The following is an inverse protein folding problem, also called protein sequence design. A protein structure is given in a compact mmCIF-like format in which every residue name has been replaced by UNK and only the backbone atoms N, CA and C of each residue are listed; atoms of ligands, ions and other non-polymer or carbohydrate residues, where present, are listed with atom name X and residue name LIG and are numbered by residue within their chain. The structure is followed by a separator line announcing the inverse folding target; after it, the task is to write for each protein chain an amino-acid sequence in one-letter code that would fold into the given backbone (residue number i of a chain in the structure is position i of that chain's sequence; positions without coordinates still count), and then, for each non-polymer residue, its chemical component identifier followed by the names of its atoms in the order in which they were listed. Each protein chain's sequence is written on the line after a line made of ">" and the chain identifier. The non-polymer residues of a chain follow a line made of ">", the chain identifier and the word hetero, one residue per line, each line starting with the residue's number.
data_IF_702601828386
#
_entry.id   IF_702601828386
#
_cell.length_a   1.000
_cell.length_b   1.000
_cell.length_c   1.000
_cell.angle_alpha   90.00
_cell.angle_beta   90.00
_cell.angle_gamma   90.00
#
_symmetry.space_group_name_H-M   'P 1'
#
loop_
_entity.id
_entity.type
_entity.pdbx_description
1 polymer ?
#
# COMPACT_ATOMS: atom_id res chain seq x y z
N UNK A 1 6.23 -27.14 32.54
CA UNK A 1 6.16 -26.62 32.83
C UNK A 1 4.49 -26.14 34.10
N UNK A 2 4.15 -25.43 34.89
CA UNK A 2 2.80 -25.73 35.73
C UNK A 2 2.31 -25.74 34.85
N UNK A 3 1.26 -25.80 34.58
CA UNK A 3 -0.38 -25.80 34.22
C UNK A 3 -0.49 -24.07 34.51
N UNK A 4 -0.79 -23.88 35.76
CA UNK A 4 -0.95 -22.32 36.31
C UNK A 4 -0.32 -21.31 35.48
N UNK A 5 1.11 -21.82 35.07
CA UNK A 5 1.94 -20.82 34.12
C UNK A 5 1.56 -20.57 32.90
N UNK A 6 1.29 -22.02 32.27
CA UNK A 6 0.58 -22.11 30.91
C UNK A 6 -0.91 -20.94 30.80
N UNK A 7 -1.83 -21.60 31.68
CA UNK A 7 -2.65 -20.12 31.70
C UNK A 7 -2.50 -18.90 31.55
N UNK A 8 -2.06 -18.53 32.58
CA UNK A 8 -1.33 -17.21 32.77
C UNK A 8 -0.73 -16.58 31.93
N UNK A 9 0.33 -17.21 31.02
CA UNK A 9 0.63 -16.61 29.40
C UNK A 9 -0.34 -16.96 28.91
N UNK A 10 -1.64 -17.52 28.71
CA UNK A 10 -2.15 -17.72 27.61
C UNK A 10 -3.26 -16.39 27.66
N UNK A 11 -3.54 -15.75 29.01
CA UNK A 11 -4.40 -14.45 29.77
C UNK A 11 -3.33 -13.57 28.77
N UNK A 12 -2.16 -13.13 28.57
CA UNK A 12 -1.29 -12.07 28.43
C UNK A 12 -1.45 -12.25 26.82
N UNK A 13 -1.16 -13.04 26.01
CA UNK A 13 -1.49 -13.26 24.98
C UNK A 13 -2.65 -13.06 24.33
N UNK A 14 -3.56 -13.87 24.81
CA UNK A 14 -5.61 -13.48 24.53
C UNK A 14 -5.13 -11.73 24.33
N UNK A 15 -4.90 -11.00 25.93
CA UNK A 15 -5.11 -9.49 25.83
C UNK A 15 -4.44 -8.64 24.54
N UNK A 16 -3.47 -9.24 24.59
CA UNK A 16 -2.44 -8.89 22.82
C UNK A 16 -3.45 -9.06 22.04
N UNK A 17 -3.70 -10.50 21.45
CA UNK A 17 -4.15 -10.41 20.18
C UNK A 17 -5.81 -9.64 20.34
N UNK A 18 -6.09 -9.55 21.25
CA UNK A 18 -7.32 -8.47 21.80
C UNK A 18 -7.19 -6.91 21.25
N UNK A 19 -5.73 -6.17 21.57
CA UNK A 19 -5.30 -5.22 21.46
C UNK A 19 -5.38 -5.02 19.72
N UNK A 20 -4.33 -6.47 19.14
CA UNK A 20 -4.09 -6.28 17.59
C UNK A 20 -5.15 -6.51 16.99
N UNK A 21 -6.35 -7.09 17.52
CA UNK A 21 -8.26 -7.01 16.56
C UNK A 21 -8.43 -5.67 16.93
N UNK A 22 -7.97 -4.99 17.53
CA UNK A 22 -8.90 -3.26 17.92
C UNK A 22 -7.94 -3.07 16.78
N UNK A 23 -6.60 -2.78 16.93
CA UNK A 23 -5.69 -2.14 15.46
C UNK A 23 -6.37 -2.41 14.49
N UNK A 24 -6.60 -3.66 13.78
CA UNK A 24 -6.81 -3.81 12.93
C UNK A 24 -8.20 -3.33 12.44
N UNK A 25 -9.55 -3.69 13.08
CA UNK A 25 -10.49 -2.68 13.03
C UNK A 25 -10.44 -1.07 12.10
N UNK A 26 -9.31 -0.64 13.70
CA UNK A 26 -9.47 0.84 13.70
C UNK A 26 -8.06 1.31 12.53
N UNK A 27 -7.35 0.42 11.99
CA UNK A 27 -6.02 0.61 10.88
C UNK A 27 -7.43 0.43 9.54
N UNK A 28 -8.11 -0.50 9.16
CA UNK A 28 -9.04 -0.57 8.60
C UNK A 28 -9.60 0.71 7.79
N UNK A 29 -10.43 1.43 8.90
CA UNK A 29 -10.97 2.26 8.76
C UNK A 29 -10.01 3.91 8.01
N UNK A 30 -9.00 3.89 8.99
CA UNK A 30 -7.56 5.10 8.66
C UNK A 30 -7.67 4.92 7.47
N UNK A 31 -7.42 3.66 6.79
CA UNK A 31 -6.69 3.30 5.32
C UNK A 31 -7.58 3.74 4.61
N UNK A 32 -8.86 3.91 4.22
CA UNK A 32 -10.13 4.17 3.55
C UNK A 32 -10.19 5.69 3.41
N UNK A 33 -9.45 6.57 4.31
CA UNK A 33 -9.65 8.08 4.02
C UNK A 33 -9.61 8.72 2.83
N UNK A 34 -8.23 8.73 2.19
CA UNK A 34 -7.70 9.33 1.10
C UNK A 34 -6.28 8.58 0.73
N UNK A 35 -5.84 8.79 -0.58
CA UNK A 35 -4.76 8.89 -1.38
C UNK A 35 -3.90 7.28 -1.02
N UNK A 36 -2.35 7.12 -1.31
CA UNK A 36 -1.86 5.58 -1.03
C UNK A 36 -2.57 4.64 -0.05
N UNK A 37 -3.05 4.79 1.08
CA UNK A 37 -4.18 4.40 1.88
C UNK A 37 -4.66 3.38 1.28
N UNK A 38 -5.69 4.04 0.40
CA UNK A 38 -7.22 3.87 -0.23
C UNK A 38 -7.12 2.79 -1.39
N UNK A 39 -5.38 3.10 -1.93
CA UNK A 39 -5.15 1.98 -3.23
C UNK A 39 -4.44 1.37 -2.28
N UNK A 40 -3.72 0.95 -1.33
CA UNK A 40 -3.72 -0.33 -0.47
C UNK A 40 -4.19 -0.77 0.05
N UNK A 41 -5.95 -0.36 0.73
CA UNK A 41 -7.07 -0.82 1.22
C UNK A 41 -7.21 -1.89 0.50
N UNK A 42 -7.16 -1.30 -1.37
CA UNK A 42 -8.09 -2.18 -2.59
C UNK A 42 -7.50 -3.17 -2.59
N UNK A 43 -5.96 -3.24 -3.14
CA UNK A 43 -5.04 -4.20 -3.56
C UNK A 43 -4.92 -5.12 -2.24
N UNK A 44 -5.46 -4.90 -1.21
CA UNK A 44 -5.39 -5.89 0.29
C UNK A 44 -6.90 -6.60 0.11
N UNK A 45 -8.08 -6.42 -0.50
CA UNK A 45 -9.34 -6.73 -0.51
C UNK A 45 -9.54 -7.34 -1.80
N UNK A 46 -8.48 -7.01 -3.02
CA UNK A 46 -8.79 -7.71 -4.45
C UNK A 46 -7.80 -8.76 -4.30
N UNK A 47 -6.53 -8.12 -4.91
CA UNK A 47 -5.55 -9.14 -5.24
C UNK A 47 -4.80 -9.90 -3.87
N UNK A 48 -5.21 -9.69 -2.66
CA UNK A 48 -4.56 -10.13 -1.93
C UNK A 48 -5.95 -10.20 -1.00
N UNK A 49 -7.47 -10.16 -1.39
CA UNK A 49 -8.29 -10.91 -0.61
C UNK A 49 -8.31 -12.21 0.26
N UNK A 50 -7.85 -13.49 -0.07
CA UNK A 50 -7.64 -14.59 -0.04
C UNK A 50 -6.64 -14.41 1.87
N UNK A 51 -5.84 -13.61 1.54
CA UNK A 51 -4.69 -13.61 2.70
C UNK A 51 -5.09 -12.79 3.73
N UNK A 52 -5.56 -11.56 3.26
CA UNK A 52 -5.99 -10.22 4.19
C UNK A 52 -7.70 -11.20 5.16
N UNK A 53 -8.28 -12.42 4.68
CA UNK A 53 -9.17 -13.06 4.99
C UNK A 53 -8.66 -13.92 5.98
N UNK A 54 -7.08 -14.48 5.39
CA UNK A 54 -6.41 -15.14 6.46
C UNK A 54 -6.39 -15.06 7.58
N UNK A 55 -5.27 -13.42 7.39
CA UNK A 55 -4.99 -13.10 8.71
C UNK A 55 -6.06 -12.97 9.63
N UNK A 56 -7.51 -12.17 9.37
CA UNK A 56 -8.20 -12.12 10.35
C UNK A 56 -8.83 -13.53 10.63
N UNK A 57 -9.42 -14.27 10.21
CA UNK A 57 -9.91 -16.05 10.13
C UNK A 57 -8.33 -16.50 11.57
N UNK A 58 -7.17 -16.50 11.35
CA UNK A 58 -6.31 -16.87 12.16
C UNK A 58 -6.50 -16.05 13.48
N UNK A 59 -6.29 -14.78 13.48
CA UNK A 59 -6.64 -13.83 14.60
C UNK A 59 -7.62 -14.68 15.56
N UNK A 60 -9.01 -14.71 15.26
CA UNK A 60 -9.99 -15.29 15.97
C UNK A 60 -9.68 -16.65 16.26
N UNK A 61 -9.13 -17.17 15.48
CA UNK A 61 -8.69 -18.87 15.37
C UNK A 61 -7.63 -18.84 16.61
N UNK A 62 -6.67 -17.97 16.51
CA UNK A 62 -5.84 -18.06 18.08
C UNK A 62 -6.59 -17.46 19.15
N UNK A 63 -7.22 -16.43 19.18
CA UNK A 63 -7.83 -16.17 20.40
C UNK A 63 -8.62 -17.19 20.53
N UNK A 64 -9.65 -17.74 20.37
CA UNK A 64 -10.20 -19.06 20.69
C UNK A 64 -9.34 -20.43 21.26
N UNK A 65 -8.11 -20.41 20.53
CA UNK A 65 -7.09 -21.11 21.46
C UNK A 65 -6.48 -20.67 22.84
N UNK A 66 -6.16 -19.47 23.06
CA UNK A 66 -5.90 -18.42 24.09
C UNK A 66 -7.21 -19.20 24.95
N UNK A 67 -8.29 -19.09 24.93
CA UNK A 67 -9.75 -19.49 25.71
C UNK A 67 -9.47 -20.89 26.01
N UNK A 68 -8.99 -21.70 25.24
CA UNK A 68 -9.09 -22.88 25.41
C UNK A 68 -8.25 -23.37 26.28
N UNK A 69 -6.75 -22.67 26.15
CA UNK A 69 -5.67 -22.94 27.01
C UNK A 69 -5.67 -22.07 28.45
N UNK A 70 -6.92 -21.41 28.51
CA UNK A 70 -7.16 -20.71 30.15
C UNK A 70 -7.85 -21.47 30.67
N UNK A 71 -8.34 -22.11 30.17
CA UNK A 71 -9.89 -23.02 30.84
C UNK A 71 -9.36 -24.60 30.68
N UNK A 72 -8.70 -24.79 30.00
CA UNK A 72 -7.86 -26.37 30.04
C UNK A 72 -6.19 -26.24 29.56
N UNK A 73 -5.38 -26.02 30.73
CA UNK A 73 -4.13 -25.42 30.21
C UNK A 73 -3.45 -27.18 29.68
N UNK A 74 -3.12 -27.07 28.81
CA UNK A 74 -2.09 -28.18 28.08
C UNK A 74 -1.14 -28.22 27.01
N UNK A 75 -0.19 -29.02 27.15
CA UNK A 75 1.11 -28.34 27.03
C UNK A 75 1.28 -29.10 25.77
N UNK A 76 0.32 -29.35 24.93
CA UNK A 76 0.06 -29.63 23.35
C UNK A 76 -0.28 -28.67 22.78
N UNK A 77 -1.59 -28.73 23.88
CA UNK A 77 -2.45 -27.07 22.95
C UNK A 77 -1.31 -26.28 23.00
N UNK A 78 -0.36 -25.80 23.81
CA UNK A 78 0.40 -24.83 23.75
C UNK A 78 1.15 -24.70 23.26
N UNK A 79 1.82 -25.61 22.72
CA UNK A 79 2.81 -25.93 21.24
C UNK A 79 2.16 -25.16 20.37
N UNK A 80 0.99 -25.88 19.97
CA UNK A 80 0.29 -25.73 18.91
C UNK A 80 -0.39 -24.22 18.97
N UNK A 81 -0.78 -23.65 19.78
CA UNK A 81 -1.05 -22.44 20.11
C UNK A 81 0.02 -21.52 19.70
N UNK A 82 1.08 -21.79 20.61
CA UNK A 82 2.53 -20.76 19.69
C UNK A 82 3.06 -20.83 18.45
N UNK A 83 3.05 -21.66 17.81
CA UNK A 83 3.07 -22.10 16.60
C UNK A 83 1.90 -21.51 15.34
N UNK A 84 0.63 -21.40 15.69
CA UNK A 84 -0.04 -21.07 15.38
C UNK A 84 -0.35 -19.41 15.35
N UNK A 85 0.15 -18.95 16.76
CA UNK A 85 0.40 -17.04 16.83
C UNK A 85 1.80 -16.97 16.24
N UNK A 86 2.88 -17.33 15.49
CA UNK A 86 3.77 -17.27 15.08
C UNK A 86 3.88 -16.87 13.30
N UNK A 87 2.85 -18.26 13.20
CA UNK A 87 2.81 -18.34 11.65
C UNK A 87 1.49 -17.12 11.38
N UNK A 88 1.04 -16.52 12.52
CA UNK A 88 -0.37 -15.37 11.78
C UNK A 88 0.50 -13.96 12.02
N UNK A 89 1.45 -13.85 12.94
CA UNK A 89 2.25 -12.60 12.95
C UNK A 89 3.12 -12.67 11.66
N UNK A 90 3.78 -13.63 11.50
CA UNK A 90 4.48 -14.05 9.84
C UNK A 90 3.95 -13.77 8.83
N UNK A 91 2.56 -14.15 8.77
CA UNK A 91 1.80 -13.59 7.44
C UNK A 91 1.58 -12.09 7.82
N UNK A 92 0.94 -11.37 8.53
CA UNK A 92 0.90 -10.28 8.44
C UNK A 92 1.43 -9.53 8.48
N UNK A 93 3.16 -9.77 8.88
CA UNK A 93 4.06 -9.17 7.80
C UNK A 93 4.78 -9.25 6.81
N UNK A 94 4.24 -10.14 6.43
CA UNK A 94 4.16 -10.60 4.63
C UNK A 94 3.23 -10.25 3.95
N UNK A 95 1.91 -9.93 4.48
CA UNK A 95 0.98 -8.78 3.98
C UNK A 95 1.11 -7.63 3.49
N UNK A 96 1.54 -7.01 5.03
CA UNK A 96 2.30 -5.96 5.12
C UNK A 96 3.78 -5.28 4.03
N UNK A 97 4.42 -6.26 3.91
CA UNK A 97 5.70 -5.89 2.77
C UNK A 97 4.49 -5.80 1.48
N UNK A 98 4.13 -6.81 0.78
CA UNK A 98 3.21 -7.16 0.09
C UNK A 98 2.74 -6.09 -0.82
N UNK A 99 2.18 -5.61 -0.01
CA UNK A 99 0.78 -4.05 0.11
C UNK A 99 1.89 -2.83 -0.12
N UNK A 100 3.30 -2.95 0.87
CA UNK A 100 3.51 -1.50 1.17
C UNK A 100 4.82 -1.43 0.02
N UNK A 101 5.61 -2.40 -0.98
CA UNK A 101 6.06 -1.96 -1.63
C UNK A 101 5.40 -1.46 -2.95
N UNK A 102 4.68 -1.78 -3.89
CA UNK A 102 3.87 -1.32 -4.69
C UNK A 102 3.21 -0.05 -4.28
N UNK A 103 2.70 0.28 -2.95
CA UNK A 103 1.85 1.66 -2.85
C UNK A 103 2.70 2.73 -2.04
N UNK A 104 4.26 2.40 -1.83
CA UNK A 104 5.09 3.13 -1.25
C UNK A 104 6.29 3.41 -2.50
N UNK A 105 6.28 2.45 -3.13
CA UNK A 105 7.34 3.09 -4.71
C UNK A 105 6.57 3.90 -5.38
N UNK A 106 7.47 5.39 -5.41
CA UNK A 106 6.68 6.14 -6.47
C UNK A 106 6.94 5.39 -7.70
N UNK A 107 5.30 6.04 -8.66
CA UNK A 107 5.53 5.40 -9.92
C UNK A 107 6.64 6.01 -10.77
N UNK A 108 7.81 6.33 -10.02
CA UNK A 108 8.84 7.06 -10.75
C UNK A 108 9.90 5.43 -10.45
N UNK A 109 10.30 4.55 -9.55
CA UNK A 109 10.77 3.61 -9.68
C UNK A 109 10.18 2.39 -11.06
N UNK A 110 8.64 2.48 -11.14
CA UNK A 110 8.34 1.71 -11.96
C UNK A 110 8.51 2.55 -13.67
N UNK A 111 9.10 3.60 -14.29
CA UNK A 111 9.57 4.20 -14.58
C UNK A 111 10.91 4.75 -15.39
N UNK A 112 11.92 4.35 -14.43
CA UNK A 112 13.20 3.72 -14.59
C UNK A 112 13.83 2.54 -15.00
N UNK A 113 12.91 1.98 -14.95
CA UNK A 113 13.32 0.49 -16.37
C UNK A 113 12.36 0.60 -17.27
N UNK A 114 13.48 0.48 -18.31
CA UNK A 114 13.32 0.38 -19.73
C UNK A 114 12.16 -0.32 -20.51
N UNK A 115 12.27 -1.27 -19.70
CA UNK A 115 11.63 -2.76 -20.50
C UNK A 115 9.88 -2.37 -20.27
N UNK A 116 9.50 -1.67 -18.73
CA UNK A 116 8.44 -1.22 -18.41
C UNK A 116 7.78 -0.15 -18.73
N UNK A 117 8.31 0.97 -19.46
CA UNK A 117 8.40 1.85 -20.19
C UNK A 117 8.26 1.88 -21.45
N UNK A 118 8.66 0.88 -22.16
CA UNK A 118 8.32 0.28 -23.54
C UNK A 118 6.99 -0.57 -23.70
N UNK A 119 6.84 -1.50 -22.47
CA UNK A 119 5.46 -2.52 -22.05
C UNK A 119 3.83 -1.17 -22.33
N UNK A 120 4.58 -0.03 -21.56
CA UNK A 120 3.09 0.93 -21.01
C UNK A 120 2.87 1.83 -22.51
N UNK A 121 4.14 2.09 -23.18
CA UNK A 121 3.85 2.87 -24.47
C UNK A 121 2.89 1.59 -25.82
N UNK A 122 3.36 0.13 -25.83
CA UNK A 122 3.32 -0.66 -26.62
C UNK A 122 1.78 -1.19 -26.20
N UNK A 123 0.78 -1.12 -24.82
CA UNK A 123 -0.08 -1.49 -24.35
C UNK A 123 -1.20 -0.30 -24.63
N UNK A 124 -0.74 1.00 -25.04
CA UNK A 124 -0.97 1.89 -24.82
C UNK A 124 -1.60 2.45 -23.39
N UNK A 125 -1.17 2.15 -22.04
CA UNK A 125 -1.27 3.09 -21.04
C UNK A 125 -0.66 3.72 -20.99
N UNK A 126 -0.01 4.99 -21.49
CA UNK A 126 0.61 6.34 -21.84
C UNK A 126 0.00 7.05 -22.15
N UNK A 127 -1.84 6.70 -22.99
CA UNK A 127 -2.65 7.68 -23.57
C UNK A 127 -3.27 7.57 -22.03
N UNK A 128 -3.55 7.12 -20.79
CA UNK A 128 -4.25 7.54 -19.53
C UNK A 128 -3.67 8.27 -18.52
N UNK A 129 -4.37 9.37 -18.80
CA UNK A 129 -3.52 10.48 -17.43
C UNK A 129 -3.62 9.88 -15.77
N UNK A 130 -4.60 8.87 -15.69
CA UNK A 130 -4.49 8.36 -14.55
C UNK A 130 -3.50 7.74 -14.21
N UNK A 131 -2.69 7.23 -14.79
CA UNK A 131 -1.47 6.03 -14.94
C UNK A 131 -0.51 6.84 -14.28
N UNK A 132 0.13 8.03 -14.79
CA UNK A 132 1.19 9.01 -13.69
C UNK A 132 2.61 8.44 -15.52
N UNK A 133 2.16 7.96 -16.00
CA UNK A 133 3.09 7.46 -17.00
C UNK A 133 3.45 8.65 -18.24
N UNK A 134 4.49 9.40 -17.70
CA UNK A 134 5.31 10.35 -18.81
C UNK A 134 5.65 9.68 -19.94
N UNK A 135 5.08 9.50 -20.79
CA UNK A 135 5.98 8.87 -22.27
C UNK A 135 7.17 9.87 -22.41
N UNK A 136 7.81 9.28 -22.75
CA UNK A 136 9.39 10.06 -22.96
C UNK A 136 8.39 11.10 -24.58
N UNK A 137 8.02 11.77 -24.33
CA UNK A 137 7.81 13.08 -25.14
C UNK A 137 9.05 13.62 -25.78
N UNK A 138 9.77 13.00 -26.01
CA UNK A 138 11.01 13.09 -26.97
C UNK A 138 9.87 14.21 -28.86
N UNK A 139 9.31 15.73 -27.75
CA UNK A 139 9.10 16.28 -28.70
C UNK A 139 9.83 17.10 -29.31
N UNK A 140 10.32 16.33 -30.49
CA UNK A 140 10.75 17.29 -31.43
C UNK A 140 10.28 18.38 -31.27
N UNK A 141 10.83 19.63 -31.12
CA UNK A 141 10.64 20.68 -30.52
C UNK A 141 10.12 21.26 -31.47
N UNK A 142 8.71 21.70 -31.73
CA UNK A 142 8.24 22.12 -33.24
C UNK A 142 8.82 23.65 -33.36
N UNK A 143 9.76 23.71 -33.99
CA UNK A 143 10.26 25.14 -34.38
C UNK A 143 9.04 25.89 -35.01
N UNK A 144 8.63 25.22 -36.20
CA UNK A 144 7.75 25.75 -36.86
C UNK A 144 6.27 26.51 -36.24
N UNK A 145 5.77 25.85 -35.41
CA UNK A 145 5.05 26.11 -34.07
C UNK A 145 5.30 27.34 -33.58
N UNK A 146 6.97 27.63 -32.63
CA UNK A 146 7.35 28.43 -31.88
C UNK A 146 7.57 29.75 -32.99
N UNK A 147 8.21 29.68 -34.19
CA UNK A 147 7.87 30.74 -35.10
C UNK A 147 7.01 31.24 -35.71
N UNK A 148 5.71 30.34 -35.60
CA UNK A 148 4.27 31.02 -35.51
C UNK A 148 3.63 31.97 -34.67
N UNK A 149 3.83 31.32 -33.01
CA UNK A 149 3.75 31.84 -31.96
C UNK A 149 4.42 32.84 -31.81
N UNK A 150 5.30 33.15 -32.61
CA UNK A 150 6.18 34.52 -31.98
C UNK A 150 5.85 35.26 -33.42
N UNK A 151 5.44 34.81 -34.51
CA UNK A 151 4.66 36.13 -35.49
C UNK A 151 3.52 36.25 -35.23
N UNK A 152 2.56 35.40 -34.56
CA UNK A 152 1.67 36.23 -33.96
C UNK A 152 1.52 36.48 -32.83
N UNK A 153 2.41 36.37 -32.06
CA UNK A 153 2.72 37.43 -30.75
C UNK A 153 2.97 38.81 -30.88
N UNK A 154 1.57 39.70 -30.65
CA UNK A 154 2.29 41.03 -31.18
C UNK A 154 2.88 41.35 -29.72
N UNK A 155 4.51 42.65 -30.15
CA UNK A 155 5.27 43.08 -29.26
C UNK A 155 5.14 43.03 -27.76
N UNK A 156 3.75 43.76 -27.87
CA UNK A 156 3.14 44.15 -26.78
C UNK A 156 2.66 42.97 -25.25
N UNK A 157 2.39 41.98 -26.04
CA UNK A 157 1.61 40.73 -25.39
C UNK A 157 3.11 39.60 -24.70
N UNK A 158 4.25 39.52 -25.76
CA UNK A 158 5.84 39.39 -25.27
C UNK A 158 6.13 40.19 -24.40
N UNK A 159 6.18 41.43 -24.06
CA UNK A 159 6.52 42.22 -22.86
C UNK A 159 5.34 42.45 -21.78
N UNK A 160 4.09 41.77 -22.19
CA UNK A 160 3.40 41.60 -21.19
C UNK A 160 3.75 40.42 -20.45
N UNK A 161 4.33 38.93 -21.33
CA UNK A 161 4.57 38.02 -20.24
C UNK A 161 5.73 38.03 -19.49
N UNK A 162 6.73 38.53 -20.12
CA UNK A 162 7.94 38.96 -19.91
C UNK A 162 7.75 39.69 -18.11
N UNK A 163 7.06 41.00 -18.17
CA UNK A 163 6.89 41.24 -17.12
C UNK A 163 5.98 40.70 -16.69
N UNK A 164 5.09 39.83 -16.80
CA UNK A 164 4.95 39.21 -15.54
C UNK A 164 5.53 37.79 -15.08
N UNK A 165 6.54 37.45 -15.50
CA UNK A 165 7.59 36.41 -15.69
C UNK A 165 8.82 37.47 -14.47
N UNK A 166 8.86 38.21 -14.68
CA UNK A 166 9.71 39.34 -13.77
C UNK A 166 8.63 39.56 -12.62
N UNK A 167 7.78 39.31 -12.60
CA UNK A 167 7.08 39.98 -11.09
C UNK A 167 7.00 39.02 -10.21
N UNK A 168 7.40 37.64 -10.59
CA UNK A 168 6.33 36.36 -10.40
C UNK A 168 5.31 35.67 -10.27
N UNK A 169 4.76 34.67 -11.03
CA UNK A 169 3.57 33.44 -11.04
C UNK A 169 3.05 33.65 -9.09
#
# INVERSE_FOLDING_TARGET
>A
MDTAVISQIATVVFIGLGLEAIGHIVHKKAVQETGEGQASYFEQISTFGKTYQLRNTLLGVNMVLMIALINQPNIWLFAIGFVSVLVSAYLGRILFYAIVIPTTMPGAFFWKNDKFKQHAIDTGLDKMPQMGVMADKHHKFDVKALIGAIKQTTVKSALMQLKAIAKGG
#
